data_IF_738542768424
#
_entry.id   IF_738542768424
#
_cell.length_a   1.000
_cell.length_b   1.000
_cell.length_c   1.000
_cell.angle_alpha   90.00
_cell.angle_beta   90.00
_cell.angle_gamma   90.00
#
_symmetry.space_group_name_H-M   'P 1'
#
loop_
_entity.id
_entity.type
_entity.pdbx_description
1 polymer ?
#
# COMPACT_ATOMS: atom_id res chain seq x y z
N UNK A 1 -12.76 -17.89 -5.99
CA UNK A 1 -12.03 -18.92 -4.52
C UNK A 1 -11.28 -19.18 -5.27
N UNK A 2 -11.16 -19.87 -5.95
CA UNK A 2 -10.05 -21.09 -6.22
C UNK A 2 -8.23 -20.76 -6.65
N UNK A 3 -8.36 -19.53 -7.26
CA UNK A 3 -6.98 -19.40 -7.44
C UNK A 3 -5.87 -19.02 -6.74
N UNK A 4 -6.58 -18.08 -6.01
CA UNK A 4 -5.52 -17.99 -4.40
C UNK A 4 -5.15 -18.81 -3.81
N UNK A 5 -5.53 -19.62 -3.80
CA UNK A 5 -4.97 -21.27 -2.92
C UNK A 5 -4.04 -21.84 -3.21
N UNK A 6 -3.58 -21.49 -4.20
CA UNK A 6 -2.56 -22.46 -5.35
C UNK A 6 -1.69 -21.57 -5.22
N UNK A 7 -1.57 -20.12 -5.27
CA UNK A 7 -0.38 -19.31 -5.31
C UNK A 7 0.37 -18.74 -3.85
N UNK A 8 1.47 -18.62 -4.15
CA UNK A 8 2.30 -17.96 -2.63
C UNK A 8 1.78 -16.53 -2.13
N UNK A 9 1.01 -16.17 -1.39
CA UNK A 9 0.66 -15.29 -0.77
C UNK A 9 1.63 -13.89 -0.14
N UNK A 10 1.73 -12.85 -0.69
CA UNK A 10 2.49 -11.92 0.17
C UNK A 10 1.98 -10.88 0.46
N UNK A 11 1.79 -11.07 1.75
CA UNK A 11 1.43 -9.44 2.33
C UNK A 11 2.53 -8.45 3.12
N UNK A 12 1.85 -7.15 2.13
CA UNK A 12 3.01 -6.05 1.93
C UNK A 12 2.51 -4.79 2.77
N UNK A 13 1.12 -4.79 3.40
CA UNK A 13 0.76 -3.27 4.07
C UNK A 13 0.00 -4.15 5.41
N UNK A 14 1.18 -3.41 6.31
CA UNK A 14 1.65 -3.84 7.74
C UNK A 14 2.41 -4.83 7.95
N UNK A 15 1.84 -5.32 8.92
CA UNK A 15 2.97 -6.73 9.00
C UNK A 15 3.43 -8.09 7.96
N UNK A 16 4.63 -7.73 7.62
CA UNK A 16 4.73 -8.75 6.35
C UNK A 16 5.17 -9.76 7.15
N UNK A 17 4.42 -10.53 6.21
CA UNK A 17 3.95 -11.56 6.06
C UNK A 17 3.60 -13.03 4.65
N UNK A 18 4.31 -13.88 4.96
CA UNK A 18 4.15 -14.76 3.33
C UNK A 18 3.51 -15.71 4.12
N UNK A 19 2.44 -16.49 3.01
CA UNK A 19 1.82 -17.88 3.12
C UNK A 19 1.72 -18.60 1.76
N UNK A 20 2.23 -19.92 2.23
CA UNK A 20 2.63 -20.82 1.18
C UNK A 20 1.33 -21.54 0.36
N UNK A 21 1.55 -21.99 -0.71
CA UNK A 21 -0.03 -22.50 -1.39
C UNK A 21 -0.41 -24.04 -0.77
N UNK A 22 0.54 -24.29 0.43
CA UNK A 22 -0.18 -25.05 1.64
C UNK A 22 -1.00 -24.14 2.42
N UNK A 23 -1.28 -22.97 2.51
CA UNK A 23 -1.74 -22.41 3.25
C UNK A 23 -1.36 -21.97 5.00
N UNK A 24 -0.04 -22.29 5.02
CA UNK A 24 0.70 -22.15 5.98
C UNK A 24 1.66 -20.82 6.07
N UNK A 25 1.52 -20.38 6.98
CA UNK A 25 2.15 -19.19 6.96
C UNK A 25 3.92 -19.42 7.07
N UNK A 26 4.77 -18.91 6.09
CA UNK A 26 6.20 -18.63 6.60
C UNK A 26 6.69 -18.13 7.86
N UNK A 27 7.06 -18.35 9.23
CA UNK A 27 7.34 -18.20 9.98
C UNK A 27 8.81 -17.58 9.89
N UNK A 28 9.06 -16.20 10.73
CA UNK A 28 10.48 -15.09 10.63
C UNK A 28 11.49 -16.05 10.39
N UNK A 29 11.43 -16.72 11.41
CA UNK A 29 12.84 -17.69 11.77
C UNK A 29 13.44 -18.84 10.60
N UNK A 30 12.34 -19.29 9.67
CA UNK A 30 12.63 -19.93 8.70
C UNK A 30 13.34 -18.93 7.63
N UNK A 31 12.81 -17.58 7.42
CA UNK A 31 14.38 -16.75 6.23
C UNK A 31 15.14 -16.98 6.51
N UNK A 32 16.24 -17.47 7.99
CA UNK A 32 17.42 -17.35 8.62
C UNK A 32 18.12 -15.98 9.28
N UNK A 33 18.29 -15.26 7.92
CA UNK A 33 18.94 -13.96 8.21
C UNK A 33 18.29 -12.82 7.38
N UNK A 34 18.24 -11.68 8.32
CA UNK A 34 17.44 -10.03 7.81
C UNK A 34 17.28 -10.05 6.31
N UNK A 35 18.87 -10.19 5.75
CA UNK A 35 19.17 -9.89 4.08
C UNK A 35 18.26 -11.05 3.48
N UNK A 36 17.87 -11.94 3.71
CA UNK A 36 17.16 -13.02 3.07
C UNK A 36 15.98 -12.47 2.35
N UNK A 37 15.12 -11.79 3.96
CA UNK A 37 13.54 -11.83 3.41
C UNK A 37 13.92 -9.79 2.80
N UNK A 38 14.99 -8.93 3.04
CA UNK A 38 15.16 -8.06 2.65
C UNK A 38 15.15 -7.84 0.90
N UNK A 39 16.16 -8.97 0.62
CA UNK A 39 16.27 -9.74 -0.83
C UNK A 39 14.48 -9.48 -1.78
N UNK A 40 14.02 -10.58 -0.64
CA UNK A 40 12.95 -10.82 -1.15
C UNK A 40 11.28 -10.10 -1.43
N UNK A 41 11.88 -8.38 -0.19
CA UNK A 41 10.66 -7.70 -0.23
C UNK A 41 11.37 -6.66 -1.51
N UNK A 42 12.43 -6.66 -1.23
CA UNK A 42 13.32 -6.05 -2.71
C UNK A 42 12.73 -6.42 -3.74
N UNK A 43 12.54 -7.29 -4.31
CA UNK A 43 11.88 -8.39 -5.67
C UNK A 43 11.20 -7.89 -5.55
N UNK A 44 10.24 -8.23 -4.56
CA UNK A 44 8.52 -8.37 -4.38
C UNK A 44 8.25 -6.37 -4.57
N UNK A 45 8.86 -5.43 -4.06
CA UNK A 45 9.21 -3.75 -4.69
C UNK A 45 9.28 -3.97 -6.06
N UNK A 46 10.09 -4.18 -6.74
CA UNK A 46 10.57 -3.96 -7.90
C UNK A 46 9.75 -4.90 -9.04
N UNK A 47 8.60 -5.74 -8.61
CA UNK A 47 8.49 -6.40 -9.19
C UNK A 47 7.64 -5.81 -10.48
N UNK A 48 7.31 -4.80 -10.45
CA UNK A 48 6.54 -4.01 -12.14
C UNK A 48 8.06 -3.62 -13.25
N UNK A 49 9.44 -3.84 -12.55
CA UNK A 49 10.52 -3.21 -13.62
C UNK A 49 10.60 -4.42 -14.30
N UNK A 50 11.76 -4.14 -15.06
CA UNK A 50 12.08 -4.98 -15.78
C UNK A 50 12.89 -6.01 -15.22
N UNK A 51 13.19 -7.23 -15.63
CA UNK A 51 14.44 -8.53 -15.07
C UNK A 51 15.63 -7.37 -14.45
N UNK A 52 16.03 -7.31 -13.27
CA UNK A 52 17.27 -6.76 -12.58
C UNK A 52 18.29 -7.68 -12.93
N UNK A 53 19.39 -6.91 -13.15
CA UNK A 53 21.03 -7.36 -13.03
C UNK A 53 21.53 -7.55 -11.75
N UNK A 54 21.93 -8.53 -11.64
CA UNK A 54 22.22 -8.74 -9.81
C UNK A 54 23.48 -7.80 -9.28
N UNK A 55 24.13 -7.40 -9.99
CA UNK A 55 24.99 -6.26 -9.71
C UNK A 55 23.76 -5.01 -9.34
N UNK A 56 22.63 -4.68 -9.79
CA UNK A 56 21.92 -3.54 -9.99
C UNK A 56 21.02 -4.29 -8.07
N UNK A 57 21.13 -5.28 -7.83
CA UNK A 57 20.61 -5.83 -6.63
C UNK A 57 21.47 -5.63 -5.84
N UNK A 58 22.95 -6.26 -5.84
CA UNK A 58 23.74 -6.19 -4.53
C UNK A 58 24.17 -4.59 -4.54
N UNK A 59 24.12 -3.50 -5.10
CA UNK A 59 24.60 -1.91 -5.15
C UNK A 59 23.57 -1.33 -4.17
N UNK A 60 22.15 -2.27 -4.65
CA UNK A 60 21.06 -1.81 -3.24
C UNK A 60 21.05 -2.47 -2.12
N UNK A 61 21.03 -3.33 -2.01
CA UNK A 61 20.72 -3.93 -0.45
C UNK A 61 22.58 -4.25 -0.40
N UNK A 62 23.60 -4.02 -0.67
CA UNK A 62 25.00 -4.36 -0.12
C UNK A 62 25.68 -3.30 -0.34
N UNK A 63 25.74 -1.81 -0.17
CA UNK A 63 26.34 -1.13 -0.68
C UNK A 63 27.79 -0.79 -0.33
N UNK A 64 28.05 -1.30 1.20
CA UNK A 64 29.14 -1.32 1.92
C UNK A 64 30.11 -2.60 1.45
N UNK A 65 30.01 -3.40 0.57
CA UNK A 65 30.09 -4.69 0.33
C UNK A 65 31.12 -4.50 -0.84
N UNK A 66 32.03 -5.13 -0.97
CA UNK A 66 33.15 -5.35 -2.16
C UNK A 66 32.46 -6.63 -2.84
N UNK A 67 32.69 -6.75 -4.08
CA UNK A 67 32.66 -7.69 -5.09
C UNK A 67 32.30 -9.11 -5.03
N UNK A 68 33.48 -9.40 -4.32
CA UNK A 68 33.19 -11.22 -4.24
C UNK A 68 32.55 -11.29 -3.03
N UNK A 69 32.35 -9.93 -1.90
CA UNK A 69 31.97 -10.48 -0.81
C UNK A 69 29.76 -10.16 -0.93
N UNK A 70 29.56 -9.48 -1.85
CA UNK A 70 28.53 -8.60 -2.27
C UNK A 70 27.85 -10.31 -3.01
N UNK A 71 28.53 -10.72 -4.16
CA UNK A 71 28.33 -12.21 -4.97
C UNK A 71 28.13 -12.68 -4.36
N UNK A 72 29.21 -13.42 -2.81
CA UNK A 72 28.50 -14.51 -2.55
C UNK A 72 27.18 -14.59 -1.27
N UNK A 73 27.21 -13.24 -1.13
CA UNK A 73 26.05 -12.88 0.42
C UNK A 73 24.83 -12.72 -0.42
N UNK A 74 24.89 -12.27 -2.00
CA UNK A 74 23.61 -12.51 -2.60
C UNK A 74 23.07 -13.61 -2.81
N UNK A 75 24.58 -14.53 -3.43
CA UNK A 75 23.93 -16.22 -3.89
C UNK A 75 23.49 -16.79 -2.48
N UNK A 76 23.82 -16.59 -1.32
CA UNK A 76 23.11 -16.56 0.32
C UNK A 76 22.04 -16.43 0.38
N UNK A 77 21.34 -14.97 0.02
CA UNK A 77 19.94 -15.29 0.56
C UNK A 77 19.12 -15.35 -0.65
N UNK A 78 20.01 -15.83 -2.20
CA UNK A 78 18.95 -15.85 -3.16
C UNK A 78 18.47 -17.60 -2.49
N UNK A 79 19.98 -18.27 -1.97
CA UNK A 79 19.45 -19.70 -1.62
C UNK A 79 18.47 -19.61 -0.39
N UNK A 80 18.73 -19.12 0.18
CA UNK A 80 17.96 -18.99 1.70
C UNK A 80 16.21 -18.33 0.72
N UNK A 81 15.63 -17.65 0.44
CA UNK A 81 14.39 -17.29 -0.96
C UNK A 81 14.15 -18.59 -1.08
N UNK A 82 14.52 -19.77 -1.97
CA UNK A 82 14.64 -20.57 -2.19
C UNK A 82 14.10 -21.73 -2.21
N UNK A 83 14.71 -22.03 -0.57
CA UNK A 83 14.86 -23.00 0.56
C UNK A 83 13.47 -22.59 1.18
N UNK A 84 12.99 -21.47 1.18
CA UNK A 84 11.66 -20.90 2.38
C UNK A 84 10.30 -21.11 1.58
N UNK A 85 10.05 -20.65 -0.06
CA UNK A 85 9.26 -20.26 -0.85
C UNK A 85 8.97 -21.32 -1.71
N UNK A 86 9.81 -22.24 -1.95
CA UNK A 86 10.42 -23.66 -2.58
C UNK A 86 10.91 -25.17 -1.82
N UNK A 87 10.32 -25.06 -0.80
CA UNK A 87 11.10 -26.24 0.25
C UNK A 87 11.83 -27.97 -0.46
N UNK A 88 10.20 -28.04 -1.51
CA UNK A 88 10.19 -29.61 -2.55
C UNK A 88 11.34 -28.99 -3.41
N UNK A 89 11.40 -28.12 -3.86
CA UNK A 89 12.01 -27.66 -5.47
C UNK A 89 13.59 -28.92 -5.74
N UNK A 90 13.39 -29.60 -6.63
CA UNK A 90 14.51 -30.26 -6.88
C UNK A 90 15.33 -29.71 -7.33
N UNK A 91 16.91 -29.98 -7.29
CA UNK A 91 18.29 -29.34 -8.12
C UNK A 91 17.62 -29.28 -9.36
N UNK A 92 17.33 -29.72 -10.19
CA UNK A 92 17.18 -29.81 -11.53
C UNK A 92 15.64 -28.90 -12.12
N UNK A 93 14.85 -28.56 -11.49
CA UNK A 93 13.91 -28.23 -11.84
C UNK A 93 13.80 -26.29 -11.86
N UNK A 94 13.07 -25.74 -12.44
CA UNK A 94 12.95 -24.31 -13.10
C UNK A 94 12.57 -24.07 -11.79
N UNK A 95 12.91 -22.62 -11.04
CA UNK A 95 12.41 -21.74 -10.18
C UNK A 95 11.07 -21.51 -10.54
N UNK A 96 10.26 -21.71 -9.82
CA UNK A 96 8.84 -21.30 -9.69
C UNK A 96 8.42 -19.66 -9.70
N UNK A 97 8.83 -18.74 -8.83
CA UNK A 97 8.98 -17.61 -8.40
C UNK A 97 10.04 -16.86 -8.63
N UNK A 98 10.94 -17.38 -8.78
CA UNK A 98 12.11 -16.18 -9.14
C UNK A 98 12.45 -16.66 -10.26
N UNK A 99 12.16 -15.67 -11.45
CA UNK A 99 13.05 -16.49 -13.02
C UNK A 99 14.36 -15.59 -12.95
N UNK A 100 15.18 -16.76 -13.17
CA UNK A 100 16.54 -16.47 -13.49
C UNK A 100 16.85 -16.51 -15.50
N UNK A 101 17.23 -15.39 -15.41
CA UNK A 101 18.19 -15.69 -17.23
C UNK A 101 19.18 -15.05 -16.86
N UNK A 102 20.42 -16.18 -17.09
CA UNK A 102 22.08 -15.47 -16.92
C UNK A 102 21.96 -14.60 -15.40
N UNK A 103 22.50 -13.59 -15.55
CA UNK A 103 22.61 -12.61 -14.21
C UNK A 103 21.40 -11.85 -14.05
N UNK A 104 20.24 -11.86 -14.61
CA UNK A 104 19.18 -10.88 -14.73
C UNK A 104 18.25 -12.05 -13.27
N UNK A 105 17.31 -11.30 -12.64
CA UNK A 105 16.34 -12.03 -11.38
C UNK A 105 15.18 -10.93 -11.65
N UNK A 106 14.02 -11.60 -11.80
CA UNK A 106 12.66 -11.31 -11.66
C UNK A 106 11.22 -12.07 -11.20
N UNK A 107 10.61 -11.35 -10.59
CA UNK A 107 9.16 -12.48 -9.90
C UNK A 107 8.74 -13.06 -10.72
N UNK A 108 7.91 -14.04 -10.70
CA UNK A 108 7.01 -15.07 -11.74
C UNK A 108 5.67 -14.09 -11.15
N UNK A 109 5.37 -13.14 -11.26
CA UNK A 109 4.00 -12.55 -10.77
C UNK A 109 2.27 -13.74 -10.83
N UNK A 110 2.44 -14.37 -12.06
CA UNK A 110 1.29 -15.30 -12.51
C UNK A 110 1.23 -15.89 -11.30
N UNK A 111 2.48 -16.33 -10.23
CA UNK A 111 2.31 -17.65 -9.00
C UNK A 111 2.91 -16.97 -7.83
N UNK A 112 1.93 -16.26 -8.03
CA UNK A 112 1.88 -14.49 -6.64
C UNK A 112 0.65 -13.89 -6.39
N UNK A 113 0.08 -13.63 -5.38
CA UNK A 113 -0.71 -13.05 -5.20
C UNK A 113 -0.59 -12.13 -4.04
N UNK A 114 -0.24 -10.66 -4.18
CA UNK A 114 -0.07 -9.64 -3.36
C UNK A 114 -0.54 -8.85 -3.02
N UNK A 115 -1.05 -8.24 -1.78
CA UNK A 115 -2.41 -7.57 -1.19
C UNK A 115 -2.19 -6.40 -2.17
N UNK A 116 -1.12 -5.39 -2.15
CA UNK A 116 -0.36 -4.18 -3.01
C UNK A 116 -1.63 -4.19 -4.47
N UNK A 117 -1.00 -5.70 -4.91
CA UNK A 117 -1.56 -5.77 -6.11
C UNK A 117 -3.07 -5.59 -6.34
N UNK A 118 -3.40 -6.44 -5.58
CA UNK A 118 -4.88 -6.75 -5.30
C UNK A 118 -5.87 -5.42 -4.96
N UNK A 119 -5.44 -4.57 -4.09
CA UNK A 119 -5.38 -3.68 -3.28
C UNK A 119 -5.66 -2.78 -4.49
N UNK A 120 -4.63 -2.36 -5.58
CA UNK A 120 -4.41 -1.63 -6.68
C UNK A 120 -5.77 -1.93 -7.68
N UNK A 121 -5.52 -3.37 -7.90
CA UNK A 121 -6.68 -3.83 -8.84
C UNK A 121 -7.75 -3.83 -8.39
N UNK A 122 -8.54 -3.49 -7.39
CA UNK A 122 -10.02 -2.86 -6.87
C UNK A 122 -10.06 -1.72 -6.68
N UNK A 123 -9.05 -0.52 -6.62
CA UNK A 123 -9.17 0.98 -7.05
C UNK A 123 -9.60 1.17 -8.38
N UNK A 124 -8.82 0.23 -9.23
CA UNK A 124 -9.03 0.90 -10.39
C UNK A 124 -10.18 0.37 -10.92
N UNK A 125 -10.82 -0.88 -10.67
CA UNK A 125 -12.45 -1.42 -10.99
C UNK A 125 -13.50 -0.62 -9.77
N UNK A 126 -12.89 0.11 -9.06
CA UNK A 126 -14.14 1.26 -8.50
C UNK A 126 -13.76 2.17 -8.97
N UNK A 127 -13.22 3.07 -9.20
CA UNK A 127 -12.88 4.17 -9.87
C UNK A 127 -13.76 4.07 -11.83
N UNK A 128 -13.89 2.57 -12.32
CA UNK A 128 -13.87 2.31 -13.36
C UNK A 128 -15.54 2.62 -13.61
N UNK A 129 -16.29 2.19 -12.09
CA UNK A 129 -17.42 1.95 -11.66
C UNK A 129 -18.18 3.09 -11.19
N UNK A 130 -17.74 4.11 -11.09
CA UNK A 130 -17.81 5.44 -10.35
C UNK A 130 -19.08 5.90 -11.12
N UNK A 131 -19.24 6.15 -12.38
CA UNK A 131 -19.76 6.86 -12.96
C UNK A 131 -21.51 6.02 -13.67
N UNK A 132 -21.23 4.46 -13.64
CA UNK A 132 -21.58 4.13 -13.89
C UNK A 132 -22.77 2.94 -13.20
N UNK A 133 -22.23 3.14 -12.14
CA UNK A 133 -22.71 2.13 -11.19
C UNK A 133 -21.64 2.24 -9.63
N UNK A 134 -22.02 3.26 -8.79
CA UNK A 134 -21.81 3.78 -7.69
C UNK A 134 -21.75 3.32 -6.50
N UNK A 135 -22.97 2.18 -6.58
CA UNK A 135 -23.09 1.00 -5.74
C UNK A 135 -21.69 -0.12 -5.77
N UNK A 136 -21.01 -0.61 -7.36
CA UNK A 136 -20.38 -1.64 -7.36
C UNK A 136 -19.00 -0.75 -6.83
N UNK A 137 -19.15 0.43 -7.37
CA UNK A 137 -17.59 1.21 -6.89
C UNK A 137 -17.67 0.77 -5.87
N UNK A 138 -18.30 1.40 -4.89
CA UNK A 138 -18.31 1.09 -3.35
C UNK A 138 -17.80 -0.07 -3.04
N UNK A 139 -18.24 -0.92 -3.73
CA UNK A 139 -18.08 -2.76 -3.14
C UNK A 139 -16.72 -2.99 -3.62
N UNK A 140 -16.11 -2.37 -4.63
CA UNK A 140 -14.98 -2.80 -4.90
C UNK A 140 -13.40 -1.74 -4.22
N UNK A 141 -14.14 -0.38 -3.69
CA UNK A 141 -13.31 0.46 -3.22
C UNK A 141 -13.40 0.08 -1.40
N UNK A 142 -14.11 -0.42 -1.11
CA UNK A 142 -13.95 -1.75 0.37
C UNK A 142 -13.30 -2.47 0.26
N UNK A 143 -13.54 -3.38 -0.29
CA UNK A 143 -12.36 -4.46 -0.51
C UNK A 143 -11.20 -4.33 -0.72
N UNK A 144 -10.95 -2.53 -1.18
CA UNK A 144 -9.60 -2.45 -1.52
C UNK A 144 -8.77 -2.07 -0.03
N UNK A 145 -9.69 -1.43 0.64
CA UNK A 145 -9.32 -0.67 1.68
C UNK A 145 -9.38 -1.65 3.47
N UNK A 146 -10.00 -2.79 3.11
CA UNK A 146 -9.97 -3.79 3.87
C UNK A 146 -8.51 -4.55 3.82
N UNK A 147 -7.60 -4.79 2.83
CA UNK A 147 -6.74 -5.08 2.46
C UNK A 147 -5.62 -4.21 3.06
N UNK A 148 -5.83 -2.58 3.43
CA UNK A 148 -5.03 -1.88 3.69
C UNK A 148 -4.68 -1.91 5.54
N UNK A 149 -3.78 -2.91 6.07
CA UNK A 149 -3.50 -2.78 7.40
C UNK A 149 -2.62 -2.11 8.01
N UNK A 150 -1.82 -1.42 7.35
CA UNK A 150 -1.28 -0.24 7.47
C UNK A 150 0.11 0.20 6.33
N UNK A 151 1.02 0.65 6.87
CA UNK A 151 1.87 1.18 5.52
C UNK A 151 3.14 -0.18 4.77
N UNK A 152 2.68 0.48 3.48
CA UNK A 152 3.74 -0.51 2.92
C UNK A 152 5.36 -0.91 3.61
N UNK A 153 5.85 -2.10 3.29
CA UNK A 153 6.66 -2.70 4.11
C UNK A 153 6.94 -2.13 5.56
N UNK A 154 6.35 -1.91 6.41
CA UNK A 154 6.49 -0.70 7.98
C UNK A 154 7.73 -1.42 8.14
N UNK A 155 8.37 -2.53 8.20
CA UNK A 155 9.91 -2.86 8.60
C UNK A 155 11.36 -2.78 7.87
N UNK A 156 11.17 -1.76 7.23
CA UNK A 156 11.70 -0.90 6.03
C UNK A 156 11.63 0.38 5.82
N UNK A 157 11.27 0.93 6.78
CA UNK A 157 11.04 2.49 6.95
C UNK A 157 12.34 3.57 6.52
N UNK A 158 12.92 3.25 6.76
CA UNK A 158 14.23 3.67 6.18
C UNK A 158 14.95 3.23 5.35
N UNK A 159 15.12 2.46 4.28
CA UNK A 159 15.29 1.72 2.95
C UNK A 159 14.11 2.44 2.22
N UNK A 160 15.73 3.12 1.07
CA UNK A 160 14.77 3.97 -0.07
C UNK A 160 14.27 3.29 -0.61
N UNK A 161 14.84 2.21 -1.46
CA UNK A 161 14.30 1.37 -2.80
C UNK A 161 12.89 0.84 -2.18
N UNK A 162 12.21 1.43 -1.48
CA UNK A 162 10.89 1.17 -1.33
C UNK A 162 9.95 2.37 -0.41
N UNK A 163 11.02 3.67 -0.56
CA UNK A 163 10.35 4.82 -0.23
C UNK A 163 9.00 5.22 -2.07
N UNK A 164 9.36 4.88 -2.73
CA UNK A 164 8.39 5.55 -3.81
C UNK A 164 7.45 4.71 -4.19
N UNK A 165 7.23 3.25 -3.74
CA UNK A 165 6.17 2.38 -3.81
C UNK A 165 5.80 2.57 -2.86
N UNK A 166 5.62 2.83 -1.33
CA UNK A 166 5.20 3.07 -0.51
C UNK A 166 4.28 4.00 -0.36
N UNK A 167 5.24 5.29 -1.15
CA UNK A 167 4.06 6.86 -0.91
C UNK A 167 2.90 6.37 -2.40
N UNK A 168 3.30 5.81 -3.28
CA UNK A 168 2.77 5.47 -4.37
C UNK A 168 1.14 5.15 -3.82
N UNK A 169 1.51 3.89 -3.18
CA UNK A 169 0.61 2.98 -2.27
C UNK A 169 -0.41 3.86 -1.18
N UNK A 170 0.30 4.70 -0.54
CA UNK A 170 -0.07 5.45 -0.01
C UNK A 170 -1.17 6.50 -0.37
N UNK A 171 -1.01 7.09 -1.64
CA UNK A 171 -1.51 8.13 -2.19
C UNK A 171 -3.01 7.62 -3.19
N UNK A 172 -2.67 5.99 -3.66
CA UNK A 172 -3.98 5.83 -3.93
C UNK A 172 -4.83 5.21 -3.19
N UNK A 173 -4.60 4.86 -1.81
CA UNK A 173 -5.21 4.21 -0.99
C UNK A 173 -5.67 5.40 -0.41
N UNK A 174 -5.17 6.58 0.08
CA UNK A 174 -5.93 7.33 0.63
C UNK A 174 -7.37 8.61 -0.54
N UNK A 175 -6.62 8.06 -1.40
CA UNK A 175 -7.86 8.46 -2.76
C UNK A 175 -8.92 7.54 -2.50
N UNK A 176 -8.91 6.35 -2.52
CA UNK A 176 -9.90 5.57 -2.55
C UNK A 176 -10.89 5.79 -1.30
N UNK A 177 -10.16 5.77 0.17
CA UNK A 177 -10.76 6.67 1.20
C UNK A 177 -11.70 7.57 0.50
N UNK A 178 -11.06 8.87 0.38
CA UNK A 178 -11.97 10.02 -0.22
C UNK A 178 -12.66 9.63 -1.21
N UNK A 179 -13.05 9.30 -2.09
CA UNK A 179 -14.14 8.76 -3.21
C UNK A 179 -14.98 8.30 -2.44
N UNK A 180 -14.84 6.82 -1.48
CA UNK A 180 -15.98 6.34 -0.35
C UNK A 180 -15.84 6.97 0.07
N UNK A 181 -15.76 8.43 1.29
CA UNK A 181 -16.02 9.32 2.27
C UNK A 181 -17.34 10.20 1.20
N UNK A 182 -16.80 10.80 -0.09
CA UNK A 182 -17.59 11.08 -0.87
C UNK A 182 -18.90 10.25 -1.26
N UNK A 183 -18.74 9.15 -1.57
CA UNK A 183 -20.15 8.68 -2.08
C UNK A 183 -20.99 8.05 -0.90
N UNK A 184 -20.58 8.11 0.45
CA UNK A 184 -21.27 7.95 1.82
C UNK A 184 -21.99 9.13 1.77
N UNK A 185 -21.55 10.40 1.45
CA UNK A 185 -21.31 11.96 1.99
C UNK A 185 -22.99 12.22 2.38
N UNK A 186 -24.07 11.97 1.54
CA UNK A 186 -25.25 12.30 1.56
C UNK A 186 -26.25 11.16 2.55
N UNK A 187 -25.60 9.71 2.15
CA UNK A 187 -26.77 8.98 2.69
C UNK A 187 -26.63 8.04 4.24
N UNK A 188 -24.99 8.62 4.40
CA UNK A 188 -24.25 7.74 5.53
C UNK A 188 -23.21 8.57 5.65
N UNK A 189 -23.80 10.04 6.52
CA UNK A 189 -22.64 11.39 6.58
C UNK A 189 -21.64 10.04 8.28
N UNK A 190 -22.48 9.32 8.53
CA UNK A 190 -21.04 9.17 9.84
C UNK A 190 -20.14 8.14 9.65
N UNK A 191 -20.59 7.07 8.52
CA UNK A 191 -19.65 6.74 7.52
C UNK A 191 -18.64 7.42 6.80
N UNK A 192 -19.12 8.67 6.22
CA UNK A 192 -18.31 9.59 5.59
C UNK A 192 -17.24 10.02 6.46
N UNK A 193 -17.76 10.18 7.64
CA UNK A 193 -16.58 10.94 8.71
C UNK A 193 -15.26 9.78 8.87
N UNK A 194 -16.38 8.90 9.11
CA UNK A 194 -15.17 7.57 9.48
C UNK A 194 -14.24 7.23 8.46
N UNK A 195 -14.62 7.34 7.35
CA UNK A 195 -13.55 7.27 5.96
C UNK A 195 -12.82 8.25 5.86
N UNK A 196 -12.64 9.48 6.07
CA UNK A 196 -12.43 11.09 6.02
C UNK A 196 -10.92 11.04 6.80
N UNK A 197 -11.63 10.50 8.38
CA UNK A 197 -10.89 10.59 9.45
C UNK A 197 -10.12 9.13 9.09
N UNK A 198 -10.13 7.99 8.61
CA UNK A 198 -9.05 7.01 8.18
C UNK A 198 -8.27 7.80 6.89
N UNK A 199 -8.44 8.73 5.92
CA UNK A 199 -7.37 9.33 5.22
C UNK A 199 -6.40 10.29 6.05
N UNK A 200 -7.09 11.29 6.79
CA UNK A 200 -6.19 11.89 7.30
C UNK A 200 -4.96 10.96 8.67
N UNK A 201 -5.35 10.03 8.48
CA UNK A 201 -4.51 9.09 9.61
C UNK A 201 -3.62 8.58 8.56
N UNK A 202 -3.48 8.47 7.15
CA UNK A 202 -2.53 8.46 6.36
C UNK A 202 -1.65 9.42 6.14
N UNK A 203 -2.57 11.09 5.93
CA UNK A 203 -2.26 12.21 5.69
C UNK A 203 -2.87 13.37 5.83
N UNK A 204 -2.43 13.89 7.06
CA UNK A 204 -3.20 14.69 7.55
C UNK A 204 -3.06 16.06 7.42
N UNK A 205 -2.39 16.57 6.24
CA UNK A 205 -2.12 17.54 5.22
C UNK A 205 -3.35 17.43 3.82
N UNK A 206 -4.20 16.51 4.15
CA UNK A 206 -5.10 16.26 3.00
C UNK A 206 -6.78 17.11 3.00
N UNK A 207 -6.56 18.19 2.50
CA UNK A 207 -7.39 19.31 2.76
C UNK A 207 -8.75 18.86 2.40
N UNK A 208 -8.81 17.92 1.47
CA UNK A 208 -10.55 17.22 0.84
C UNK A 208 -10.91 16.96 2.36
N UNK A 209 -10.25 15.81 2.80
CA UNK A 209 -10.78 14.78 3.81
C UNK A 209 -11.40 15.75 5.58
N UNK A 210 -10.88 17.30 5.51
CA UNK A 210 -11.47 17.67 6.22
C UNK A 210 -12.91 18.55 5.61
N UNK A 211 -12.55 19.10 4.11
CA UNK A 211 -13.89 19.59 3.34
C UNK A 211 -15.21 18.58 3.90
N UNK A 212 -14.30 17.18 3.18
CA UNK A 212 -15.68 15.88 3.28
C UNK A 212 -16.36 16.13 4.88
N UNK A 213 -15.27 16.15 5.92
CA UNK A 213 -15.70 16.10 7.32
C UNK A 213 -17.00 17.46 7.88
N UNK A 214 -16.34 18.31 7.22
CA UNK A 214 -17.15 19.53 7.32
C UNK A 214 -18.72 19.34 7.01
N UNK A 215 -18.70 19.25 5.70
CA UNK A 215 -20.07 18.98 5.07
C UNK A 215 -20.71 17.84 5.82
N UNK A 216 -20.23 16.87 6.39
CA UNK A 216 -20.96 15.34 6.69
C UNK A 216 -21.18 15.72 8.50
N UNK A 217 -20.75 16.70 9.18
CA UNK A 217 -20.86 17.60 10.24
C UNK A 217 -22.21 18.20 9.89
N UNK A 218 -22.32 19.03 9.47
CA UNK A 218 -23.39 19.98 8.89
C UNK A 218 -24.50 19.09 8.26
N UNK A 219 -24.66 18.53 7.44
CA UNK A 219 -25.33 17.36 7.20
C UNK A 219 -25.91 16.92 8.50
N UNK A 220 -25.15 16.52 9.56
CA UNK A 220 -25.50 16.08 11.17
C UNK A 220 -25.75 17.29 11.89
N UNK A 221 -26.40 17.83 11.40
CA UNK A 221 -26.46 19.31 12.10
C UNK A 221 -25.47 19.75 13.16
N UNK A 222 -24.47 19.53 13.46
CA UNK A 222 -23.46 19.61 14.12
C UNK A 222 -22.55 20.63 13.31
N UNK A 223 -23.26 21.86 13.37
CA UNK A 223 -22.03 22.87 13.30
C UNK A 223 -20.54 23.22 14.02
N UNK A 224 -20.81 23.24 15.41
CA UNK A 224 -19.67 23.44 15.83
C UNK A 224 -18.32 22.55 15.67
N UNK A 225 -18.58 21.16 15.37
CA UNK A 225 -17.75 20.51 14.89
C UNK A 225 -17.14 20.44 13.43
N UNK A 226 -17.94 20.60 12.89
CA UNK A 226 -17.63 21.54 11.36
C UNK A 226 -16.54 22.73 11.07
N UNK A 227 -17.20 23.34 12.07
CA UNK A 227 -15.79 24.88 12.26
C UNK A 227 -15.14 24.11 13.03
N UNK A 228 -14.72 23.40 14.03
CA UNK A 228 -13.86 23.09 14.68
C UNK A 228 -12.54 22.07 13.97
N UNK A 229 -13.44 21.47 12.86
CA UNK A 229 -12.73 20.62 11.65
C UNK A 229 -12.06 21.68 10.28
N UNK A 230 -12.52 22.59 10.06
CA UNK A 230 -11.58 23.83 9.70
C UNK A 230 -10.32 24.79 10.26
N UNK A 231 -10.95 24.58 11.35
CA UNK A 231 -9.96 25.07 12.67
C UNK A 231 -8.79 24.23 12.47
N UNK A 232 -8.62 22.66 12.56
CA UNK A 232 -7.77 22.10 12.44
C UNK A 232 -7.04 22.18 11.41
N UNK A 233 -7.72 21.99 10.19
CA UNK A 233 -7.44 22.23 8.67
C UNK A 233 -6.50 23.56 8.82
N UNK A 234 -6.80 24.60 8.88
CA UNK A 234 -6.04 25.70 8.93
C UNK A 234 -4.25 25.59 9.65
N UNK A 235 -5.01 24.83 10.95
CA UNK A 235 -3.73 24.62 11.92
C UNK A 235 -2.79 23.67 11.07
N UNK A 236 -3.05 22.49 10.97
CA UNK A 236 -2.39 21.91 9.50
C UNK A 236 -1.33 22.37 8.71
N UNK A 237 -2.28 22.82 7.45
CA UNK A 237 -1.41 23.44 6.34
C UNK A 237 -1.31 24.54 6.53
N UNK A 238 -0.79 25.37 7.53
CA UNK A 238 -0.39 26.69 8.36
C UNK A 238 0.90 26.16 9.10
N UNK A 239 0.98 25.17 9.83
CA UNK A 239 2.40 24.64 10.20
C UNK A 239 3.22 23.66 9.85
N UNK A 240 2.62 22.83 8.56
CA UNK A 240 3.36 21.93 7.60
C UNK A 240 4.02 23.11 6.43
N UNK A 241 3.34 23.95 5.76
CA UNK A 241 3.68 23.97 4.56
C UNK A 241 2.97 26.22 4.73
N UNK A 242 2.79 26.42 5.48
CA UNK A 242 2.87 27.89 5.93
C UNK A 242 1.76 28.69 5.26
N UNK A 243 0.53 27.69 4.95
CA UNK A 243 -0.26 28.74 3.97
C UNK A 243 -1.77 27.97 4.11
N UNK A 244 -2.52 28.71 3.78
CA UNK A 244 -4.00 29.00 4.32
C UNK A 244 -5.11 28.00 3.63
N UNK A 245 -5.87 27.82 3.93
CA UNK A 245 -6.59 26.17 3.00
C UNK A 245 -7.18 26.96 1.75
N UNK A 246 -7.72 25.94 0.70
CA UNK A 246 -8.18 26.64 -0.52
C UNK A 246 -9.17 27.39 -0.02
N UNK A 247 -9.84 28.49 -1.08
CA UNK A 247 -11.05 29.41 -1.29
C UNK A 247 -12.09 28.36 -1.45
N UNK A 248 -12.19 26.93 -1.71
CA UNK A 248 -13.26 26.09 -1.83
C UNK A 248 -14.00 25.69 -0.52
N UNK A 249 -12.66 25.49 0.61
CA UNK A 249 -13.43 24.81 1.64
C UNK A 249 -13.39 26.35 2.98
N UNK A 250 -12.60 27.79 2.73
CA UNK A 250 -13.28 28.85 3.34
C UNK A 250 -14.56 29.01 3.29
N UNK A 251 -14.85 29.20 1.63
CA UNK A 251 -16.44 29.46 1.21
C UNK A 251 -17.27 28.38 1.88
N UNK A 252 -17.21 26.86 2.26
CA UNK A 252 -17.70 26.07 2.90
C UNK A 252 -17.97 26.53 4.43
N UNK A 253 -16.79 26.97 4.96
CA UNK A 253 -16.92 27.54 6.44
C UNK A 253 -18.20 28.41 6.37
N UNK A 254 -17.76 29.47 5.15
CA UNK A 254 -18.99 30.69 5.76
C UNK A 254 -20.42 30.39 5.23
N UNK A 255 -20.35 29.13 4.26
CA UNK A 255 -22.00 28.77 3.98
C UNK A 255 -22.09 28.11 5.63
N UNK A 256 -21.62 27.23 6.17
CA UNK A 256 -22.63 26.61 7.68
C UNK A 256 -22.01 27.05 8.45
N UNK A 257 -21.43 28.70 8.22
CA UNK A 257 -21.82 29.71 9.66
C UNK A 257 -22.92 30.81 9.07
N UNK A 258 -23.80 30.67 7.73
CA UNK A 258 -24.23 31.89 7.60
C UNK A 258 -26.12 30.51 7.60
N UNK A 259 -26.06 29.56 7.29
CA UNK A 259 -27.24 28.48 8.19
C UNK A 259 -27.56 28.20 9.40
#
# INVERSE_FOLDING_TARGET
MSEKASQLQVYTLGQFSVVGPDGNTIKSKDWGRDKTIQLFQFLITTRHQRALHKEQIISRLWPESDQKSGDRDFKVAMHGINKVIEPNKSSRSEAKYIIRQGLTYQLAGEHLWIDSDVLEVWIAKGNQALHNDPKVAKEYLYKAIELHKGNYLPNRLFADWCAEERERIQVITLAAYITLAELCLEVNPAESIRLSQQALLLDDTWEDAYRIQMEAYALKGNRPLAIKTYQKCKKVLEKEFGIEPLPITKNLLTTIKSK
#
